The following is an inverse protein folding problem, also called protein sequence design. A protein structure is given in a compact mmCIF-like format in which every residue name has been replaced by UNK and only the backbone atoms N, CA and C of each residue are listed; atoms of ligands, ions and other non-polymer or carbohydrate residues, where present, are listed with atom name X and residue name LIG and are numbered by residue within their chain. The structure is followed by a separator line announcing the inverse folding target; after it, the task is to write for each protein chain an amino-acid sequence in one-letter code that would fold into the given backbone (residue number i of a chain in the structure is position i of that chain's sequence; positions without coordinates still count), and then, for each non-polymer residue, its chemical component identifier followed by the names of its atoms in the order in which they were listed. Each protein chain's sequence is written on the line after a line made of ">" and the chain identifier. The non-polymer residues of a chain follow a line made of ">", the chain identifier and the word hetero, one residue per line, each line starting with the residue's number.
data_IF_054084148438
#
_entry.id   IF_054084148438
#
_cell.length_a   1.000
_cell.length_b   1.000
_cell.length_c   1.000
_cell.angle_alpha   90.00
_cell.angle_beta   90.00
_cell.angle_gamma   90.00
#
_symmetry.space_group_name_H-M   'P 1'
#
loop_
_entity.id
_entity.type
_entity.pdbx_description
1 polymer ?
#
# COMPACT_ATOMS: atom_id res chain seq x y z
N UNK A 1 25.50 0.32 3.86
CA UNK A 1 24.27 0.19 4.02
C UNK A 1 24.10 -1.52 2.91
N UNK A 2 23.91 -2.69 4.29
CA UNK A 2 23.69 -3.65 3.36
C UNK A 2 22.47 -4.15 3.02
N UNK A 3 22.15 -5.26 2.04
CA UNK A 3 20.52 -5.48 1.12
C UNK A 3 19.73 -5.51 2.13
N UNK A 4 19.86 -6.63 3.78
CA UNK A 4 19.29 -6.66 4.63
C UNK A 4 18.82 -5.29 5.64
N UNK A 5 19.73 -4.78 5.33
CA UNK A 5 18.82 -3.03 5.68
C UNK A 5 18.01 -2.42 4.70
N UNK A 6 18.54 -2.54 3.70
CA UNK A 6 17.71 -1.87 2.96
C UNK A 6 16.30 -2.44 2.75
N UNK A 7 16.21 -3.95 2.63
CA UNK A 7 14.81 -4.39 2.45
C UNK A 7 14.17 -4.25 4.32
N UNK A 8 14.70 -3.88 5.09
CA UNK A 8 13.89 -3.83 6.22
C UNK A 8 13.21 -2.68 6.34
N UNK A 9 14.22 -1.48 5.96
CA UNK A 9 14.55 -0.10 5.47
C UNK A 9 13.25 0.15 4.82
N UNK A 10 12.84 -0.43 3.70
CA UNK A 10 11.78 -0.13 2.97
C UNK A 10 10.46 -0.65 3.48
N UNK A 11 10.52 -1.91 4.37
CA UNK A 11 9.66 -2.31 4.82
C UNK A 11 8.47 -1.75 5.67
N UNK A 12 9.82 -1.24 7.25
CA UNK A 12 9.52 -0.38 8.00
C UNK A 12 9.13 1.14 7.59
N UNK A 13 9.85 1.37 6.90
CA UNK A 13 9.89 2.93 6.23
C UNK A 13 8.31 3.03 5.99
N UNK A 14 7.69 1.84 5.27
CA UNK A 14 6.15 2.29 4.71
C UNK A 14 5.41 1.88 6.14
N UNK A 15 5.72 1.43 6.83
CA UNK A 15 4.54 1.24 8.40
C UNK A 15 4.99 2.31 9.18
N UNK A 16 6.06 3.04 9.15
CA UNK A 16 6.58 3.75 10.07
C UNK A 16 5.74 5.35 9.19
N UNK A 17 5.88 5.46 7.73
CA UNK A 17 5.56 6.15 6.94
C UNK A 17 3.73 6.20 7.14
N UNK A 18 3.34 5.33 6.97
CA UNK A 18 1.98 5.21 7.12
C UNK A 18 1.39 5.59 8.49
N UNK A 19 1.87 5.23 9.92
CA UNK A 19 1.37 5.43 11.05
C UNK A 19 1.56 7.18 11.13
N UNK A 20 2.90 7.70 10.90
CA UNK A 20 3.12 8.91 10.52
C UNK A 20 2.03 10.05 10.17
N UNK A 21 1.89 9.60 8.71
CA UNK A 21 1.27 10.17 8.23
C UNK A 21 -0.19 10.32 8.25
N UNK A 22 -0.80 9.52 9.14
CA UNK A 22 -2.09 9.53 8.92
C UNK A 22 -2.97 10.73 10.05
N UNK A 23 -1.87 11.21 10.58
CA UNK A 23 -2.31 12.66 12.00
C UNK A 23 -2.40 13.82 10.88
N UNK A 24 -1.50 13.85 9.52
CA UNK A 24 -1.70 14.95 8.47
C UNK A 24 -2.83 14.81 7.41
N UNK A 25 -3.16 13.56 7.41
CA UNK A 25 -4.44 13.24 6.36
C UNK A 25 -5.37 14.57 6.09
N UNK A 26 -5.55 15.03 5.11
CA UNK A 26 -6.95 15.72 4.93
C UNK A 26 -6.75 17.09 5.56
N UNK A 27 -5.14 17.30 6.05
CA UNK A 27 -4.31 18.75 6.50
C UNK A 27 -4.11 19.50 5.18
N UNK A 28 -3.63 20.61 5.33
CA UNK A 28 -3.17 21.69 4.76
C UNK A 28 -1.91 21.81 5.04
N UNK A 29 -0.75 22.11 3.38
CA UNK A 29 0.30 22.12 4.02
C UNK A 29 0.93 22.67 4.99
N UNK A 30 0.15 24.29 5.53
CA UNK A 30 0.48 25.54 6.08
C UNK A 30 -0.36 24.32 7.77
N UNK A 31 -1.52 23.77 7.37
CA UNK A 31 -1.82 23.20 8.83
C UNK A 31 -0.65 22.03 9.41
N UNK A 32 -0.46 21.76 8.36
CA UNK A 32 1.32 20.86 8.74
C UNK A 32 2.40 21.64 9.49
N UNK A 33 2.69 22.38 8.37
CA UNK A 33 3.60 23.53 8.88
C UNK A 33 3.30 24.05 10.56
N UNK A 34 1.99 24.56 10.78
CA UNK A 34 1.87 25.28 12.15
C UNK A 34 1.91 24.08 13.00
N UNK A 35 1.30 22.96 12.68
CA UNK A 35 1.42 21.66 14.02
C UNK A 35 3.04 21.45 14.42
N UNK A 36 3.52 21.45 13.56
CA UNK A 36 5.14 21.42 13.38
C UNK A 36 5.92 22.36 14.21
N UNK A 37 5.16 23.51 14.15
CA UNK A 37 6.18 24.86 14.81
C UNK A 37 5.66 25.03 16.03
N UNK A 38 3.94 24.65 16.27
CA UNK A 38 3.41 24.40 17.79
C UNK A 38 4.54 23.53 18.77
N UNK A 39 4.53 22.68 18.03
CA UNK A 39 4.94 21.35 19.24
C UNK A 39 6.60 21.61 19.53
N UNK A 40 7.39 22.56 18.31
CA UNK A 40 8.61 22.95 18.87
C UNK A 40 9.02 24.16 20.14
N UNK A 41 7.74 24.74 19.90
CA UNK A 41 6.97 25.37 21.34
C UNK A 41 7.14 24.64 22.75
N UNK A 42 5.74 23.44 22.86
CA UNK A 42 5.77 22.90 23.90
C UNK A 42 6.84 22.20 24.32
N UNK A 43 7.81 21.77 23.54
CA UNK A 43 9.00 21.17 23.91
C UNK A 43 9.98 21.93 24.92
N UNK A 44 9.63 22.96 24.58
CA UNK A 44 10.55 24.14 25.33
C UNK A 44 10.05 24.07 27.00
N UNK A 45 8.86 23.99 27.05
CA UNK A 45 8.04 23.82 28.29
C UNK A 45 7.71 22.45 29.04
N UNK A 46 8.27 21.37 28.43
CA UNK A 46 8.09 20.39 28.98
C UNK A 46 9.10 19.22 29.13
N UNK A 47 9.07 19.18 31.03
CA UNK A 47 9.82 18.36 31.51
C UNK A 47 10.36 17.14 30.82
N UNK A 48 9.21 16.32 30.20
CA UNK A 48 9.35 15.38 29.64
C UNK A 48 10.19 14.84 28.41
N UNK A 49 10.07 15.90 27.27
CA UNK A 49 10.78 15.84 26.36
C UNK A 49 12.27 16.58 26.89
N UNK A 50 12.93 16.77 27.81
CA UNK A 50 14.29 16.76 28.63
C UNK A 50 14.86 15.88 28.19
N UNK A 51 14.56 14.71 28.03
CA UNK A 51 15.50 13.04 27.73
C UNK A 51 15.82 13.15 25.88
N UNK A 52 15.12 13.64 25.33
CA UNK A 52 15.35 13.65 24.10
C UNK A 52 15.90 14.48 23.15
N UNK A 53 17.16 15.47 24.11
CA UNK A 53 17.90 16.23 23.70
C UNK A 53 18.84 16.24 23.04
N UNK A 54 19.27 14.16 23.53
CA UNK A 54 20.23 14.08 22.69
C UNK A 54 20.78 13.52 21.33
N UNK A 55 19.48 13.95 20.38
CA UNK A 55 19.33 13.61 18.89
C UNK A 55 19.18 14.68 17.78
N UNK A 56 19.81 14.44 16.76
CA UNK A 56 19.75 15.49 15.60
C UNK A 56 18.46 15.88 15.13
N UNK A 57 18.31 17.31 14.88
CA UNK A 57 16.62 18.12 14.67
C UNK A 57 15.44 16.87 15.31
N UNK A 58 14.12 18.06 15.27
CA UNK A 58 13.18 17.30 15.57
C UNK A 58 12.82 16.64 14.76
N UNK A 59 12.28 15.84 15.30
CA UNK A 59 12.23 13.95 15.02
C UNK A 59 10.39 14.38 14.81
N UNK A 60 10.07 13.91 13.98
CA UNK A 60 8.17 14.32 13.80
C UNK A 60 7.59 12.90 14.96
N UNK A 61 6.60 13.75 15.40
CA UNK A 61 5.86 12.46 16.43
C UNK A 61 4.99 11.71 15.50
N UNK A 62 4.58 10.69 16.18
CA UNK A 62 3.46 10.01 15.39
C UNK A 62 2.52 9.73 16.92
N UNK A 63 1.85 10.47 16.08
CA UNK A 63 0.16 10.90 17.34
C UNK A 63 -0.96 10.38 17.05
N UNK A 64 -1.31 9.41 16.07
CA UNK A 64 -2.85 8.81 15.90
C UNK A 64 -3.81 10.23 15.49
N UNK A 65 -4.76 9.81 15.58
CA UNK A 65 -6.23 10.70 15.10
C UNK A 65 -7.34 9.66 15.58
N UNK A 66 -8.25 10.97 16.18
CA UNK A 66 -9.06 10.51 17.00
C UNK A 66 -10.32 10.27 16.38
N UNK A 67 -10.20 10.89 14.89
CA UNK A 67 -11.63 10.95 14.04
C UNK A 67 -11.85 9.68 13.79
N UNK A 68 -11.12 9.06 13.46
CA UNK A 68 -11.08 7.89 12.73
C UNK A 68 -10.47 6.20 14.30
N UNK A 69 -10.63 6.67 15.39
CA UNK A 69 -10.05 6.08 16.35
C UNK A 69 -9.20 5.05 16.43
N UNK A 70 -8.07 6.00 15.20
CA UNK A 70 -6.56 5.40 15.55
C UNK A 70 -5.45 5.82 16.43
N UNK A 71 -5.04 5.20 17.21
CA UNK A 71 -3.90 5.09 18.24
C UNK A 71 -2.35 5.67 17.49
N UNK A 72 -1.71 6.49 18.53
CA UNK A 72 -0.66 6.69 18.18
C UNK A 72 0.43 5.18 17.74
N UNK A 73 0.76 5.45 16.77
CA UNK A 73 1.60 4.10 16.29
C UNK A 73 0.83 2.90 15.39
N UNK A 74 -0.15 3.22 15.35
CA UNK A 74 -0.93 2.45 14.73
C UNK A 74 -1.20 2.52 13.46
N UNK A 75 -0.88 1.35 12.19
CA UNK A 75 -0.88 1.83 11.10
C UNK A 75 -2.18 1.70 10.29
N UNK A 76 -2.42 1.88 8.70
CA UNK A 76 -3.81 1.88 8.26
C UNK A 76 -3.40 1.17 7.36
N UNK A 77 -4.95 1.44 6.09
CA UNK A 77 -4.66 0.88 4.65
C UNK A 77 -3.60 0.41 4.25
N UNK A 78 -2.96 1.48 3.84
CA UNK A 78 -1.67 1.05 3.09
C UNK A 78 -0.67 0.27 4.03
N UNK A 79 -0.55 -0.13 5.26
CA UNK A 79 0.48 -1.14 5.90
C UNK A 79 -0.25 -2.59 5.53
N UNK A 80 -1.58 -2.68 6.51
CA UNK A 80 -2.67 -3.34 6.44
C UNK A 80 -2.91 -4.40 4.89
N UNK A 81 -2.68 -3.84 4.04
CA UNK A 81 -3.09 -4.47 2.51
C UNK A 81 -1.60 -4.85 2.03
N UNK A 82 -0.65 -3.81 2.42
CA UNK A 82 0.61 -4.72 1.78
C UNK A 82 0.78 -6.16 2.82
N UNK A 83 0.94 -5.55 3.98
CA UNK A 83 0.97 -7.21 5.03
C UNK A 83 -0.13 -8.05 4.74
N UNK A 84 -1.27 -8.09 3.84
CA UNK A 84 -2.63 -8.91 3.61
C UNK A 84 -1.63 -9.71 1.92
N UNK A 85 -0.63 -9.15 1.36
CA UNK A 85 -0.39 -9.38 0.13
C UNK A 85 0.87 -10.05 0.48
N UNK A 86 1.78 -9.42 1.48
CA UNK A 86 3.42 -10.41 2.12
C UNK A 86 2.84 -11.65 2.64
N UNK A 87 1.50 -11.86 3.35
CA UNK A 87 1.36 -13.20 3.78
C UNK A 87 0.56 -13.84 2.91
N UNK A 88 -0.04 -13.57 1.68
CA UNK A 88 -0.17 -14.12 0.40
C UNK A 88 1.08 -15.10 -0.27
N UNK A 89 2.01 -13.95 -0.41
CA UNK A 89 3.11 -14.64 -1.02
C UNK A 89 3.78 -15.92 -0.88
N UNK A 90 3.64 -15.16 0.90
CA UNK A 90 4.46 -16.57 1.64
C UNK A 90 3.69 -17.86 1.57
N UNK A 91 2.24 -17.80 2.05
CA UNK A 91 1.20 -19.25 2.23
C UNK A 91 1.44 -19.50 0.56
N UNK A 92 1.60 -18.91 -0.26
CA UNK A 92 1.71 -19.21 -1.67
C UNK A 92 2.72 -19.94 -2.54
N UNK A 93 3.94 -19.29 -1.41
CA UNK A 93 5.31 -19.78 -2.07
C UNK A 93 5.29 -19.39 -3.06
N UNK A 94 5.09 -17.42 -3.07
CA UNK A 94 4.88 -17.01 -4.56
C UNK A 94 3.84 -16.54 -4.90
N UNK A 95 3.54 -15.52 -6.02
CA UNK A 95 2.12 -14.63 -6.31
C UNK A 95 1.76 -15.44 -6.96
N UNK A 96 0.08 -15.41 -6.52
CA UNK A 96 -1.10 -16.00 -6.72
C UNK A 96 -2.18 -14.99 -6.73
N UNK A 97 -2.28 -14.67 -8.04
CA UNK A 97 -3.52 -13.33 -7.76
C UNK A 97 -4.76 -13.29 -7.05
N UNK A 98 -5.44 -14.60 -7.04
CA UNK A 98 -6.34 -15.38 -7.02
C UNK A 98 -6.51 -15.32 -5.33
N UNK A 99 -5.31 -15.63 -4.87
CA UNK A 99 -5.33 -15.81 -3.41
C UNK A 99 -5.35 -14.11 -2.86
N UNK A 100 -4.07 -13.58 -3.63
CA UNK A 100 -3.92 -11.81 -3.44
C UNK A 100 -5.56 -11.32 -3.20
N UNK A 101 -6.92 -11.47 -4.06
CA UNK A 101 -7.51 -10.68 -4.35
C UNK A 101 -8.49 -11.41 -2.99
N UNK A 102 -8.58 -12.56 -2.57
CA UNK A 102 -9.22 -12.98 -1.68
C UNK A 102 -8.74 -12.91 -0.38
N UNK A 103 -7.51 -12.42 -0.58
CA UNK A 103 -7.02 -11.60 1.21
C UNK A 103 -7.58 -10.13 1.25
N UNK A 104 -6.90 -9.30 0.28
CA UNK A 104 -7.89 -8.34 0.26
C UNK A 104 -8.91 -8.23 0.32
N UNK A 105 -10.14 -8.66 0.05
CA UNK A 105 -11.35 -9.05 0.11
C UNK A 105 -11.99 -9.71 1.63
N UNK A 106 -11.34 -10.43 2.08
CA UNK A 106 -11.43 -10.96 3.29
C UNK A 106 -11.03 -9.44 4.30
N UNK A 107 -9.94 -9.21 4.23
CA UNK A 107 -9.89 -8.33 4.55
C UNK A 107 -10.66 -6.71 4.71
N UNK A 108 -10.94 -6.43 3.65
CA UNK A 108 -12.06 -5.63 3.84
C UNK A 108 -13.49 -5.55 4.02
N UNK A 109 -13.38 -6.88 4.11
CA UNK A 109 -15.54 -7.31 3.98
C UNK A 109 -15.46 -7.74 5.84
N UNK A 110 -13.88 -8.77 6.04
CA UNK A 110 -14.32 -9.38 7.28
C UNK A 110 -13.50 -8.78 8.63
N UNK A 111 -12.76 -8.19 8.08
CA UNK A 111 -12.16 -7.47 9.55
C UNK A 111 -12.30 -5.92 9.84
N UNK A 112 -13.11 -5.16 8.70
CA UNK A 112 -13.47 -4.08 8.65
C UNK A 112 -12.98 -2.86 9.44
N UNK A 113 -11.55 -2.86 8.34
CA UNK A 113 -10.34 -1.86 8.56
C UNK A 113 -10.87 -0.50 9.12
N UNK A 114 -10.31 0.31 9.49
CA UNK A 114 -10.75 1.50 10.25
C UNK A 114 -10.85 3.13 8.84
N UNK A 115 -9.72 2.43 8.01
CA UNK A 115 -9.60 3.17 6.90
C UNK A 115 -9.58 2.72 5.36
N UNK A 116 -10.11 3.02 4.36
CA UNK A 116 -9.98 2.52 3.23
C UNK A 116 -10.17 3.59 2.24
N UNK A 117 -9.65 3.53 1.06
CA UNK A 117 -9.77 4.32 -0.28
C UNK A 117 -10.90 4.03 -1.03
N UNK A 118 -11.70 4.73 -1.64
CA UNK A 118 -13.57 4.92 -2.21
C UNK A 118 -13.29 3.32 -3.49
N UNK A 119 -12.05 4.14 -4.06
CA UNK A 119 -11.95 2.95 -5.38
C UNK A 119 -11.39 1.41 -4.41
N UNK A 120 -10.69 1.40 -3.87
CA UNK A 120 -10.16 -0.03 -2.86
C UNK A 120 -11.79 -0.48 -2.53
N UNK A 121 -12.18 0.15 -1.94
CA UNK A 121 -13.84 -0.17 -1.44
C UNK A 121 -15.14 -0.84 -2.22
N UNK A 122 -14.85 -0.08 -3.33
CA UNK A 122 -15.53 -0.26 -4.67
C UNK A 122 -14.91 -1.35 -5.22
N UNK A 123 -14.16 -1.78 -5.44
CA UNK A 123 -13.26 -3.24 -5.49
C UNK A 123 -13.91 -4.00 -5.21
N UNK A 124 -13.26 -4.14 -3.84
CA UNK A 124 -12.84 -5.45 -2.97
C UNK A 124 -14.54 -5.40 -2.04
N UNK A 125 -15.65 -4.96 -2.28
CA UNK A 125 -16.89 -4.94 -2.07
C UNK A 125 -17.07 -6.84 -2.51
N UNK A 126 -17.20 -7.56 -2.01
CA UNK A 126 -17.67 -8.87 -2.75
C UNK A 126 -18.99 -9.40 -1.67
N UNK A 127 -19.98 -9.28 -2.68
CA UNK A 127 -21.32 -10.11 -2.02
C UNK A 127 -21.07 -11.70 -2.10
N UNK A 128 -19.66 -12.11 -2.42
CA UNK A 128 -20.03 -13.89 -3.04
C UNK A 128 -19.55 -14.10 -0.96
N UNK A 129 -18.78 -13.36 -0.80
CA UNK A 129 -18.40 -13.61 1.08
C UNK A 129 -19.73 -13.57 1.64
N UNK A 130 -20.64 -12.95 1.49
CA UNK A 130 -22.04 -12.74 2.46
C UNK A 130 -22.91 -14.13 1.64
N UNK A 131 -22.79 -14.75 0.68
CA UNK A 131 -23.60 -15.87 0.25
C UNK A 131 -23.16 -17.22 0.88
N UNK A 132 -21.77 -17.13 1.59
CA UNK A 132 -20.82 -18.44 2.42
C UNK A 132 -21.80 -18.66 3.85
N UNK A 133 -22.43 -19.74 3.88
CA UNK A 133 -23.34 -20.54 4.77
C UNK A 133 -23.00 -20.77 5.93
N UNK A 134 -21.06 -20.00 6.07
CA UNK A 134 -20.41 -20.64 7.16
C UNK A 134 -19.82 -19.09 7.70
N UNK A 135 -19.09 -19.09 8.81
CA UNK A 135 -18.66 -17.92 9.13
C UNK A 135 -16.76 -17.94 8.33
N UNK A 136 -16.88 -17.15 8.16
CA UNK A 136 -15.38 -16.98 7.57
C UNK A 136 -14.23 -16.36 8.47
N UNK A 137 -13.38 -17.10 8.91
CA UNK A 137 -12.55 -16.70 9.87
C UNK A 137 -11.12 -16.27 9.03
N UNK A 138 -9.89 -15.94 10.12
CA UNK A 138 -8.40 -15.94 9.78
C UNK A 138 -8.05 -16.71 9.12
N UNK A 139 -8.31 -17.92 8.88
CA UNK A 139 -8.08 -19.86 8.15
C UNK A 139 -9.37 -19.77 7.24
N UNK A 140 -9.59 -18.65 6.48
CA UNK A 140 -10.43 -18.59 5.19
C UNK A 140 -9.70 -19.26 3.84
N UNK A 141 -8.52 -19.88 4.10
CA UNK A 141 -7.70 -20.12 2.94
C UNK A 141 -7.80 -21.80 2.66
N UNK A 142 -8.36 -22.15 4.06
CA UNK A 142 -8.41 -23.80 4.58
C UNK A 142 -9.93 -24.04 4.29
N UNK A 143 -11.14 -22.59 4.32
CA UNK A 143 -12.27 -23.00 4.65
C UNK A 143 -12.67 -22.36 3.03
N UNK A 144 -12.35 -21.91 2.38
CA UNK A 144 -12.80 -21.13 0.83
C UNK A 144 -12.88 -22.37 0.25
N UNK A 145 -13.19 -23.13 -0.71
CA UNK A 145 -13.08 -24.25 -2.11
C UNK A 145 -12.61 -23.11 -3.33
N UNK A 146 -11.77 -23.97 -4.10
CA UNK A 146 -10.92 -22.90 -5.14
C UNK A 146 -11.93 -22.20 -5.90
N UNK A 147 -13.52 -23.41 -6.16
CA UNK A 147 -14.33 -22.33 -6.73
C UNK A 147 -15.00 -20.87 -5.94
N UNK A 148 -14.90 -21.05 -4.51
CA UNK A 148 -15.55 -20.10 -4.29
C UNK A 148 -14.17 -18.88 -4.44
N UNK A 149 -13.17 -19.41 -4.25
CA UNK A 149 -12.22 -18.20 -4.24
C UNK A 149 -11.97 -17.89 -5.85
N UNK A 150 -12.19 -18.78 -6.84
CA UNK A 150 -12.38 -17.89 -8.18
C UNK A 150 -13.35 -17.05 -8.29
N UNK A 151 -14.71 -17.31 -7.92
CA UNK A 151 -15.70 -16.45 -7.83
C UNK A 151 -15.54 -14.79 -6.92
N UNK A 152 -14.90 -15.34 -5.98
CA UNK A 152 -14.94 -14.29 -5.27
C UNK A 152 -13.86 -12.95 -6.11
N UNK A 153 -12.96 -13.78 -6.77
CA UNK A 153 -12.06 -12.92 -7.27
C UNK A 153 -12.81 -12.30 -8.96
N UNK A 154 -13.97 -13.19 -9.23
CA UNK A 154 -14.25 -12.83 -10.93
C UNK A 154 -15.52 -11.44 -10.77
N UNK A 155 -15.92 -11.62 -9.32
CA UNK A 155 -16.97 -10.29 -8.46
C UNK A 155 -15.85 -8.99 -8.20
N UNK A 156 -14.24 -9.52 -7.81
CA UNK A 156 -13.87 -8.22 -7.74
C UNK A 156 -13.64 -7.36 -9.32
N UNK A 157 -12.80 -8.00 -10.62
CA UNK A 157 -12.86 -8.06 -11.52
C UNK A 157 -14.19 -7.16 -12.01
N UNK A 158 -15.19 -8.06 -12.10
CA UNK A 158 -16.31 -6.76 -12.54
C UNK A 158 -16.38 -5.65 -11.63
N UNK A 159 -16.25 -5.59 -10.71
CA UNK A 159 -16.54 -4.22 -9.54
C UNK A 159 -15.33 -3.38 -10.59
N UNK A 160 -14.30 -3.72 -10.43
CA UNK A 160 -13.09 -2.96 -10.98
C UNK A 160 -13.46 -2.33 -12.06
N UNK A 161 -13.76 -3.11 -13.07
CA UNK A 161 -14.02 -3.00 -14.82
C UNK A 161 -15.63 -1.89 -14.37
N UNK A 162 -16.58 -2.05 -13.68
CA UNK A 162 -17.69 -0.97 -13.42
C UNK A 162 -17.47 0.27 -13.07
N UNK A 163 -16.61 0.13 -11.87
CA UNK A 163 -16.80 1.03 -11.23
C UNK A 163 -15.20 2.24 -11.18
N UNK A 164 -14.24 1.40 -11.25
CA UNK A 164 -13.03 2.07 -11.15
C UNK A 164 -12.07 2.65 -12.37
N UNK A 165 -12.70 2.65 -13.87
CA UNK A 165 -11.66 3.15 -14.76
C UNK A 165 -11.25 3.98 -14.90
N UNK A 166 -12.12 5.21 -14.11
CA UNK A 166 -11.49 6.64 -14.42
C UNK A 166 -10.65 7.34 -12.68
N UNK A 167 -10.74 6.23 -11.85
CA UNK A 167 -9.92 6.38 -10.97
C UNK A 167 -8.24 6.35 -11.06
N UNK A 168 -7.54 7.49 -10.69
CA UNK A 168 -6.21 7.28 -10.35
C UNK A 168 -5.92 7.76 -9.44
N UNK A 169 -6.43 7.16 -7.83
CA UNK A 169 -6.05 7.11 -6.47
C UNK A 169 -5.02 5.94 -6.47
N UNK A 170 -3.91 6.20 -5.62
CA UNK A 170 -3.19 5.83 -4.99
C UNK A 170 -3.28 4.39 -4.55
N UNK A 171 -4.36 3.66 -4.38
CA UNK A 171 -4.90 2.65 -3.54
C UNK A 171 -3.78 1.08 -3.70
N UNK A 172 -3.94 1.22 -5.16
CA UNK A 172 -2.93 0.11 -5.26
C UNK A 172 -1.47 0.38 -5.23
N UNK A 173 -0.69 1.58 -5.35
CA UNK A 173 0.41 2.07 -5.08
C UNK A 173 1.44 1.83 -3.71
N UNK A 174 -0.08 2.29 -2.89
CA UNK A 174 0.82 2.39 -1.64
C UNK A 174 0.87 1.10 -0.82
N UNK A 175 0.22 0.17 -1.25
CA UNK A 175 0.29 -1.74 -0.18
C UNK A 175 1.40 -2.66 -1.56
N UNK A 176 2.26 -1.79 -2.40
CA UNK A 176 3.13 -2.81 -3.54
C UNK A 176 4.37 -2.99 -2.98
N UNK A 177 4.98 -2.91 -1.90
CA UNK A 177 6.36 -2.59 -1.75
C UNK A 177 6.75 -4.01 -1.55
N UNK A 178 5.61 -5.09 -0.53
CA UNK A 178 5.96 -6.66 -1.08
C UNK A 178 7.07 -7.04 -2.08
N UNK A 179 6.05 -7.11 -3.33
CA UNK A 179 6.39 -7.35 -4.50
C UNK A 179 7.50 -6.76 -5.04
N UNK A 180 7.89 -6.08 -4.59
CA UNK A 180 9.68 -5.37 -5.06
C UNK A 180 10.48 -5.83 -3.79
N UNK A 181 9.93 -6.18 -2.90
CA UNK A 181 11.06 -7.32 -1.43
C UNK A 181 11.17 -8.53 -2.34
N UNK A 182 10.47 -9.19 -2.47
CA UNK A 182 10.25 -10.78 -2.57
C UNK A 182 11.02 -11.10 -4.22
N UNK A 183 10.40 -10.26 -5.02
CA UNK A 183 10.90 -10.28 -6.38
C UNK A 183 12.01 -9.46 -7.47
N UNK A 184 12.56 -8.67 -6.21
CA UNK A 184 13.64 -7.85 -6.83
C UNK A 184 14.44 -7.92 -7.85
N UNK A 185 14.95 -9.72 -7.66
CA UNK A 185 16.05 -10.11 -8.73
C UNK A 185 15.42 -11.34 -9.77
N UNK A 186 13.86 -10.57 -10.17
CA UNK A 186 13.15 -10.84 -11.20
C UNK A 186 13.55 -10.09 -12.59
N UNK A 187 13.52 -10.50 -13.28
CA UNK A 187 13.93 -9.63 -15.05
C UNK A 187 12.81 -8.35 -14.74
N UNK A 188 13.82 -7.43 -14.73
CA UNK A 188 12.52 -5.94 -14.83
C UNK A 188 11.36 -5.94 -15.85
N UNK A 189 11.08 -6.09 -16.65
CA UNK A 189 9.56 -6.55 -17.55
C UNK A 189 8.77 -7.20 -17.18
N UNK A 190 9.30 -8.80 -16.30
CA UNK A 190 8.29 -9.36 -15.10
C UNK A 190 7.84 -8.75 -13.86
N UNK A 191 8.95 -8.15 -13.66
CA UNK A 191 8.46 -7.38 -12.67
C UNK A 191 7.81 -6.55 -12.63
N UNK A 192 7.56 -5.53 -14.14
CA UNK A 192 6.60 -4.90 -13.79
C UNK A 192 5.10 -5.12 -14.19
N UNK A 193 5.09 -6.18 -15.01
CA UNK A 193 3.76 -6.94 -15.29
C UNK A 193 3.41 -7.66 -13.65
N UNK A 194 4.11 -7.81 -13.24
CA UNK A 194 3.60 -8.48 -11.88
C UNK A 194 2.96 -7.23 -11.30
N UNK A 195 3.73 -6.36 -11.22
CA UNK A 195 2.85 -5.43 -10.43
C UNK A 195 1.85 -4.69 -10.77
N UNK A 196 1.56 -4.91 -12.38
CA UNK A 196 0.11 -4.53 -13.30
C UNK A 196 -1.04 -5.30 -13.07
N UNK A 197 -0.53 -6.67 -12.55
CA UNK A 197 -1.36 -7.54 -12.02
C UNK A 197 -1.48 -6.88 -10.71
N UNK A 198 -1.01 -7.24 -9.84
CA UNK A 198 -1.50 -6.82 -8.67
C UNK A 198 -2.45 -5.29 -8.37
N UNK A 199 -1.70 -4.48 -8.58
CA UNK A 199 -2.53 -3.17 -8.68
C UNK A 199 -3.70 -3.16 -9.74
N UNK A 200 -4.20 -4.49 -10.56
CA UNK A 200 -5.37 -4.29 -11.03
C UNK A 200 -6.41 -4.85 -10.75
N UNK A 201 -6.37 -5.55 -9.26
CA UNK A 201 -7.57 -6.80 -8.37
C UNK A 201 -8.10 -4.74 -7.78
N UNK A 202 -7.80 -4.12 -7.78
CA UNK A 202 -8.81 -3.02 -7.48
C UNK A 202 -8.64 -1.56 -8.58
N UNK A 203 -7.41 -1.16 -9.24
CA UNK A 203 -7.75 -0.13 -10.31
C UNK A 203 -7.25 -0.49 -11.67
N UNK A 204 -7.81 -0.12 -12.64
CA UNK A 204 -8.02 -0.65 -13.73
C UNK A 204 -7.39 0.59 -15.02
N UNK A 205 -7.30 1.37 -14.09
CA UNK A 205 -6.57 2.66 -15.06
C UNK A 205 -4.97 2.34 -15.51
N UNK A 206 -5.07 2.74 -17.15
CA UNK A 206 -3.32 2.64 -17.43
C UNK A 206 -2.33 3.19 -16.32
N UNK A 207 -2.65 4.47 -15.93
CA UNK A 207 -1.57 5.67 -15.26
C UNK A 207 -1.42 4.66 -13.95
N UNK A 208 -2.41 4.60 -12.89
CA UNK A 208 -2.76 3.82 -12.10
C UNK A 208 -1.48 2.76 -12.25
N UNK A 209 -1.38 1.90 -13.00
CA UNK A 209 -1.25 0.62 -13.41
C UNK A 209 0.40 0.48 -13.51
N UNK A 210 0.43 2.10 -14.11
CA UNK A 210 2.38 2.37 -14.56
C UNK A 210 2.46 2.88 -13.44
N UNK A 211 2.25 3.70 -13.20
CA UNK A 211 2.60 4.08 -11.56
C UNK A 211 3.25 3.02 -10.50
N UNK A 212 2.08 2.35 -10.28
CA UNK A 212 2.66 1.27 -9.26
C UNK A 212 3.79 0.46 -9.71
N UNK A 213 3.57 -0.19 -11.31
CA UNK A 213 5.10 -0.96 -11.95
C UNK A 213 6.19 -0.02 -11.94
N UNK A 214 6.06 1.21 -12.04
CA UNK A 214 7.16 2.17 -11.76
C UNK A 214 7.83 2.16 -10.27
N UNK A 215 7.00 2.56 -9.36
CA UNK A 215 7.78 2.39 -8.07
C UNK A 215 8.33 0.73 -8.08
N UNK A 216 7.85 -0.22 -7.75
CA UNK A 216 7.85 -1.34 -7.95
C UNK A 216 9.53 -1.89 -8.63
N UNK A 217 9.40 -1.11 -9.68
CA UNK A 217 10.91 -1.38 -10.03
C UNK A 217 12.09 -0.40 -9.67
N UNK A 218 11.52 0.61 -9.46
CA UNK A 218 12.46 1.91 -8.56
C UNK A 218 12.81 1.07 -6.98
N UNK A 219 12.06 0.91 -6.64
CA UNK A 219 12.00 0.25 -4.96
C UNK A 219 13.44 -1.22 -5.12
N UNK A 220 12.95 -1.99 -6.21
CA UNK A 220 13.41 -3.22 -6.27
C UNK A 220 14.95 -3.11 -6.66
N UNK A 221 15.27 -1.63 -8.01
CA UNK A 221 16.72 -1.29 -8.25
C UNK A 221 17.68 -0.60 -6.99
N UNK A 222 16.27 0.00 -6.20
CA UNK A 222 17.13 0.26 -4.30
C UNK A 222 17.37 -0.38 -3.41
N UNK A 223 17.17 -1.58 -3.47
CA UNK A 223 17.00 -3.18 -2.82
C UNK A 223 18.63 -3.19 -3.11
N UNK A 224 18.76 -3.38 -4.08
CA UNK A 224 19.69 -3.65 -5.18
C UNK A 224 20.81 -3.03 -5.19
N UNK A 225 21.25 -1.72 -4.26
CA UNK A 225 22.19 -0.62 -4.32
C UNK A 225 22.51 0.38 -5.22
N UNK A 226 21.28 0.18 -5.98
CA UNK A 226 21.57 1.34 -6.89
C UNK A 226 21.54 3.02 -6.00
N UNK A 227 22.44 3.72 -6.42
CA UNK A 227 22.80 4.76 -5.68
C UNK A 227 22.51 6.34 -6.46
N UNK A 228 21.88 6.11 -7.50
CA UNK A 228 21.67 7.67 -8.36
C UNK A 228 20.64 7.08 -9.34
N UNK A 229 20.03 8.34 -9.43
CA UNK A 229 19.05 8.10 -11.02
C UNK A 229 18.60 6.81 -11.67
N UNK A 230 17.52 5.95 -10.79
CA UNK A 230 17.03 5.02 -11.79
C UNK A 230 16.59 5.31 -13.01
N UNK A 231 17.08 5.22 -13.86
CA UNK A 231 16.30 5.06 -15.12
C UNK A 231 15.23 4.54 -15.67
N UNK A 232 14.26 4.86 -14.85
CA UNK A 232 12.97 3.97 -15.25
C UNK A 232 12.83 4.44 -16.52
N UNK A 233 13.02 3.58 -18.03
CA UNK A 233 12.09 3.28 -18.85
C UNK A 233 10.52 3.49 -18.67
N UNK A 234 10.07 4.50 -19.17
CA UNK A 234 8.45 4.50 -18.29
C UNK A 234 8.16 4.19 -19.85
N UNK A 235 8.40 4.02 -20.77
CA UNK A 235 7.89 2.69 -22.39
C UNK A 235 7.02 3.59 -22.82
N UNK A 236 7.23 4.72 -23.28
CA UNK A 236 6.79 5.48 -24.94
C UNK A 236 7.20 7.01 -24.28
N UNK A 237 8.38 7.48 -25.52
CA UNK A 237 7.60 8.81 -26.20
C UNK A 237 6.37 9.31 -26.86
N UNK A 238 5.83 10.12 -26.09
CA UNK A 238 4.77 10.60 -26.59
C UNK A 238 4.86 11.45 -28.12
N UNK A 239 5.03 11.28 -28.96
CA UNK A 239 5.07 12.29 -29.91
C UNK A 239 4.24 13.31 -29.79
N UNK A 240 4.32 14.33 -28.89
CA UNK A 240 3.85 15.60 -28.68
C UNK A 240 3.84 16.20 -30.53
N UNK A 241 2.72 16.13 -31.07
CA UNK A 241 2.25 16.78 -32.07
C UNK A 241 2.71 18.14 -32.12
N UNK A 242 3.78 18.35 -32.86
CA UNK A 242 4.02 20.00 -33.10
C UNK A 242 2.78 20.30 -33.69
N UNK A 243 1.57 21.09 -33.22
CA UNK A 243 0.84 21.94 -34.30
C UNK A 243 1.52 23.02 -35.09
N UNK A 244 1.58 22.38 -36.47
CA UNK A 244 2.00 23.53 -37.28
C UNK A 244 0.69 25.09 -37.02
#
# INVERSE_FOLDING_TARGET
>A
MNEKDRIHGAFFGQVIGDALGVFFEFGTANVTKIAMAEKKREKQNSKFFGLLKTGPEPILPILGVDSNSISAGQFTDDTEMALSLARSIIAKNGYDKIDVACAYSYWFCCTRPCTAGLTTKKALRCQMLNKIDKPITPNWRNELTEDEKRNIYEEINKNVLKQNMQSLSNGSLMRISPLAIVFRNMETKKLRELAKEDASITHCNPIALDAAATYVVALAALLKGATKEVKLDCGKKRNIIKKC
#
